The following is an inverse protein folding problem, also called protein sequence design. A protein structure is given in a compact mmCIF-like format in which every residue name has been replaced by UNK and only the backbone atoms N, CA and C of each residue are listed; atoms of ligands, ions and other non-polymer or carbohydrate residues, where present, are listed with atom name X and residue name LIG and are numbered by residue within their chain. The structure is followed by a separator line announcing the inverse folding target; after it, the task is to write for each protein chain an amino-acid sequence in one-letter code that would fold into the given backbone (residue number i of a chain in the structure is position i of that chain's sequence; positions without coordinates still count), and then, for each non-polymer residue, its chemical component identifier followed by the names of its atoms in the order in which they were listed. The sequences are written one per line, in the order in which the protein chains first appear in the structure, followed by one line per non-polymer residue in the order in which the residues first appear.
data_IF_149219851986
#
_entry.id   IF_149219851986
#
_cell.length_a   1.000
_cell.length_b   1.000
_cell.length_c   1.000
_cell.angle_alpha   90.00
_cell.angle_beta   90.00
_cell.angle_gamma   90.00
#
_symmetry.space_group_name_H-M   'P 1'
#
loop_
_entity.id
_entity.type
_entity.pdbx_description
1 polymer ?
#
# COMPACT_ATOMS: atom_id res chain seq x y z
N UNK A 1 18.82 -23.55 5.29
CA UNK A 1 18.55 -22.44 6.30
C UNK A 1 17.95 -21.33 5.43
N UNK A 2 16.79 -20.69 5.78
CA UNK A 2 16.31 -18.94 5.47
C UNK A 2 17.42 -18.20 5.94
N UNK A 3 17.94 -17.37 5.12
CA UNK A 3 18.72 -16.53 5.57
C UNK A 3 17.73 -15.02 4.86
N UNK A 4 17.43 -14.55 6.22
CA UNK A 4 16.26 -13.11 5.97
C UNK A 4 17.29 -12.00 5.95
N UNK A 5 17.57 -11.47 5.05
CA UNK A 5 18.80 -10.42 5.04
C UNK A 5 17.64 -9.36 5.23
N UNK A 6 17.84 -8.11 6.03
CA UNK A 6 17.38 -6.73 5.96
C UNK A 6 17.71 -6.05 5.11
N UNK A 7 16.99 -5.69 3.82
CA UNK A 7 17.33 -4.47 3.46
C UNK A 7 16.89 -2.79 4.07
N UNK A 8 17.96 -1.92 4.00
CA UNK A 8 17.49 -0.58 4.74
C UNK A 8 17.78 0.25 3.54
N UNK A 9 17.37 1.45 4.27
CA UNK A 9 17.34 2.87 3.45
C UNK A 9 16.83 2.75 2.16
N UNK A 10 17.60 3.32 1.04
CA UNK A 10 17.06 2.99 -0.24
C UNK A 10 17.01 1.73 -1.02
N UNK A 11 17.56 0.63 -0.60
CA UNK A 11 17.23 -0.33 -1.40
C UNK A 11 16.32 -0.78 -0.92
N UNK A 12 15.70 -0.66 0.21
CA UNK A 12 14.41 -1.12 0.83
C UNK A 12 13.38 -0.58 0.24
N UNK A 13 13.49 1.05 -0.02
CA UNK A 13 12.13 1.39 -0.79
C UNK A 13 12.15 1.31 -2.03
N UNK A 14 13.45 0.91 -2.85
CA UNK A 14 13.50 0.58 -4.29
C UNK A 14 13.10 -1.04 -4.26
N UNK A 15 13.60 -1.84 -3.25
CA UNK A 15 12.92 -3.00 -3.29
C UNK A 15 11.03 -2.88 -3.66
N UNK A 16 11.02 -2.27 -2.49
CA UNK A 16 9.51 -1.88 -2.09
C UNK A 16 8.65 -1.70 -3.56
N UNK A 17 9.30 -0.54 -4.33
CA UNK A 17 9.12 0.31 -4.91
C UNK A 17 8.64 -0.65 -6.31
N UNK A 18 9.66 -1.43 -6.57
CA UNK A 18 9.47 -2.20 -7.65
C UNK A 18 8.71 -3.78 -7.49
N UNK A 19 8.18 -4.24 -6.29
CA UNK A 19 7.39 -5.25 -6.30
C UNK A 19 5.83 -4.52 -6.41
N UNK A 20 5.71 -3.10 -5.50
CA UNK A 20 4.23 -2.82 -5.72
C UNK A 20 3.77 -2.31 -7.02
N UNK A 21 5.02 -1.58 -8.02
CA UNK A 21 4.54 -1.09 -9.20
C UNK A 21 5.07 -2.30 -10.01
N UNK A 22 5.01 -3.74 -9.97
CA UNK A 22 5.08 -4.49 -10.75
C UNK A 22 3.69 -4.94 -10.76
N UNK A 23 3.24 -5.46 -9.47
CA UNK A 23 2.05 -6.17 -9.10
C UNK A 23 1.23 -5.37 -9.18
N UNK A 24 0.79 -4.15 -8.90
CA UNK A 24 0.05 -3.43 -8.70
C UNK A 24 -1.07 -3.69 -7.75
N UNK A 25 -1.99 -4.40 -7.88
CA UNK A 25 -3.27 -5.11 -6.84
C UNK A 25 -3.07 -6.03 -5.85
N UNK A 26 -3.72 -5.51 -4.75
CA UNK A 26 -3.14 -5.86 -3.69
C UNK A 26 -4.33 -6.38 -2.91
N UNK A 27 -4.66 -7.12 -1.64
CA UNK A 27 -5.42 -7.30 -0.74
C UNK A 27 -5.13 -6.40 0.62
N UNK A 28 -6.13 -5.31 0.58
CA UNK A 28 -5.48 -4.42 1.57
C UNK A 28 -6.71 -4.79 2.67
N UNK A 29 -5.94 -5.19 3.78
CA UNK A 29 -6.48 -5.50 5.09
C UNK A 29 -6.95 -4.69 5.98
N UNK A 30 -7.86 -4.28 6.45
CA UNK A 30 -8.55 -3.72 7.83
C UNK A 30 -8.86 -4.13 8.93
N UNK A 31 -9.26 -3.85 10.20
CA UNK A 31 -9.38 -4.32 10.71
C UNK A 31 -8.98 -5.60 11.70
N UNK A 32 -7.51 -5.14 11.51
CA UNK A 32 -6.93 -6.67 11.59
C UNK A 32 -6.58 -7.18 13.05
N UNK A 33 -7.54 -6.70 14.23
CA UNK A 33 -7.31 -7.16 15.70
C UNK A 33 -8.73 -7.45 16.07
N UNK A 34 -9.74 -7.37 14.75
CA UNK A 34 -10.96 -7.76 15.47
C UNK A 34 -11.56 -9.38 15.33
N UNK A 35 -12.49 -9.93 16.50
CA UNK A 35 -12.60 -10.41 16.59
C UNK A 35 -13.33 -11.80 15.74
N UNK A 36 -14.01 -11.12 14.32
CA UNK A 36 -14.44 -11.67 13.46
C UNK A 36 -13.26 -11.76 12.82
N UNK A 37 -12.36 -11.23 12.53
CA UNK A 37 -11.19 -11.29 11.40
C UNK A 37 -10.78 -9.93 10.49
N UNK A 38 -9.89 -10.15 10.10
CA UNK A 38 -9.40 -8.83 9.10
C UNK A 38 -10.83 -8.63 7.93
N UNK A 39 -10.97 -7.63 7.54
CA UNK A 39 -11.39 -7.57 6.58
C UNK A 39 -10.75 -7.67 4.97
N UNK A 40 -11.21 -8.04 4.44
CA UNK A 40 -10.01 -7.27 3.07
C UNK A 40 -11.06 -7.28 1.63
N UNK A 41 -9.89 -6.26 0.84
CA UNK A 41 -10.76 -6.09 -0.67
C UNK A 41 -10.02 -5.70 -1.44
N UNK A 42 -9.84 -5.93 -2.94
CA UNK A 42 -9.00 -5.85 -4.10
C UNK A 42 -8.88 -4.00 -4.07
N UNK A 43 -7.41 -3.70 -3.90
CA UNK A 43 -7.03 -2.45 -4.45
C UNK A 43 -5.97 -2.28 -5.42
N UNK A 44 -5.82 -1.55 -6.10
CA UNK A 44 -4.43 -1.38 -7.05
C UNK A 44 -3.94 -0.45 -6.29
N UNK A 45 -2.86 -0.24 -6.08
CA UNK A 45 -1.89 0.45 -5.71
C UNK A 45 -1.71 1.71 -6.77
N UNK A 46 -1.20 2.80 -6.29
CA UNK A 46 -1.20 3.84 -7.44
C UNK A 46 0.33 4.37 -8.10
N UNK A 47 0.93 4.35 -6.89
CA UNK A 47 2.45 4.56 -6.52
C UNK A 47 3.24 4.01 -5.25
N UNK A 48 4.66 4.13 -5.45
CA UNK A 48 5.32 4.12 -4.19
C UNK A 48 6.21 5.72 -4.65
N UNK A 49 6.13 6.37 -3.18
CA UNK A 49 7.52 7.41 -3.27
C UNK A 49 8.28 7.48 -2.89
N UNK A 50 9.59 8.59 -2.87
CA UNK A 50 10.49 8.02 -2.98
C UNK A 50 10.91 8.27 -1.08
N UNK A 51 9.74 8.16 -0.32
CA UNK A 51 9.63 7.80 1.34
C UNK A 51 9.22 6.71 1.62
N UNK A 52 8.98 5.87 0.07
CA UNK A 52 8.75 4.69 0.76
C UNK A 52 7.05 4.25 1.36
N UNK A 53 6.65 5.34 0.77
CA UNK A 53 5.09 5.64 1.29
C UNK A 53 3.94 4.94 -0.33
N UNK A 54 3.09 3.65 0.01
CA UNK A 54 2.24 3.47 -1.04
C UNK A 54 0.71 4.10 -1.12
N UNK A 55 0.61 4.44 -2.24
CA UNK A 55 -0.33 5.80 -2.13
C UNK A 55 -1.61 4.81 -3.42
N UNK A 56 -2.99 5.01 -2.70
CA UNK A 56 -4.24 4.85 -3.28
C UNK A 56 -5.20 5.73 -3.36
N UNK A 57 -6.27 5.57 -3.93
CA UNK A 57 -7.33 6.65 -4.16
C UNK A 57 -8.23 5.22 -3.76
N UNK A 58 -9.46 6.38 -2.74
CA UNK A 58 -10.64 5.40 -1.97
C UNK A 58 -11.69 6.13 -1.92
N UNK A 59 -12.71 6.16 -2.01
CA UNK A 59 -14.17 6.51 -1.77
C UNK A 59 -13.95 7.31 -0.41
N UNK A 60 -14.94 9.07 -0.64
CA UNK A 60 -14.61 9.40 0.92
C UNK A 60 -15.11 8.95 1.62
N UNK A 61 -16.60 7.91 1.60
CA UNK A 61 -17.55 7.40 2.41
C UNK A 61 -17.33 6.18 2.30
N UNK A 62 -16.29 5.57 1.84
CA UNK A 62 -15.86 4.08 1.74
C UNK A 62 -16.04 3.41 3.35
N UNK A 63 -16.69 2.20 2.93
CA UNK A 63 -16.31 0.94 4.79
C UNK A 63 -14.76 0.98 4.91
N UNK A 64 -13.65 1.19 4.05
CA UNK A 64 -12.54 0.99 4.47
C UNK A 64 -11.64 2.08 5.10
N UNK A 65 -12.60 3.62 4.18
CA UNK A 65 -11.84 4.74 4.83
C UNK A 65 -12.17 4.87 6.88
N UNK A 66 -13.81 4.31 6.81
CA UNK A 66 -14.04 4.47 7.96
C UNK A 66 -13.35 2.96 9.26
N UNK A 67 -12.68 2.08 8.27
CA UNK A 67 -12.35 1.25 9.12
C UNK A 67 -11.11 1.65 9.57
N UNK A 68 -10.34 2.37 8.74
CA UNK A 68 -8.73 2.95 8.68
C UNK A 68 -8.68 4.10 9.93
N UNK A 69 -9.72 4.85 9.99
CA UNK A 69 -10.11 5.93 11.06
C UNK A 69 -10.24 5.37 12.12
N UNK A 70 -11.15 4.20 12.35
CA UNK A 70 -11.02 3.74 13.54
C UNK A 70 -10.27 2.75 13.83
N UNK A 71 -9.11 2.46 13.23
CA UNK A 71 -7.39 1.34 13.77
C UNK A 71 -6.98 1.83 12.07
N UNK A 72 -6.14 2.40 12.02
CA UNK A 72 -5.44 2.86 10.99
C UNK A 72 -4.30 1.77 11.01
N UNK A 73 -4.47 0.55 11.58
CA UNK A 73 -2.98 -0.25 11.14
C UNK A 73 -3.50 -0.97 9.97
N UNK A 74 -2.98 -1.59 8.88
CA UNK A 74 -3.25 -2.36 8.23
C UNK A 74 -1.90 -3.33 7.25
N UNK A 75 -3.01 -4.05 6.47
CA UNK A 75 -1.60 -5.13 6.03
C UNK A 75 -2.18 -5.36 4.21
N UNK A 76 -0.92 -5.12 3.56
CA UNK A 76 -1.49 -5.60 2.51
C UNK A 76 -0.86 -6.50 1.55
N UNK A 77 -1.60 -7.58 0.84
CA UNK A 77 -1.24 -8.64 0.46
C UNK A 77 -0.87 -8.45 -1.36
N UNK A 78 0.42 -8.17 -1.65
CA UNK A 78 0.68 -8.18 -3.22
C UNK A 78 1.21 -9.83 -3.70
N UNK A 79 0.87 -10.22 -4.63
CA UNK A 79 0.71 -11.84 -5.52
C UNK A 79 1.08 -11.90 -6.75
N UNK A 80 2.06 -11.87 -7.25
CA UNK A 80 2.00 -11.95 -8.66
C UNK A 80 2.98 -13.68 -9.20
N UNK A 81 1.87 -14.78 -9.15
CA UNK A 81 2.30 -16.49 -8.80
C UNK A 81 3.25 -16.40 -10.50
N UNK A 82 2.85 -15.88 -11.39
CA UNK A 82 3.49 -15.98 -12.94
C UNK A 82 4.97 -15.62 -12.48
N UNK A 83 5.00 -14.79 -11.79
CA UNK A 83 6.62 -14.34 -11.08
C UNK A 83 7.29 -14.93 -10.23
N UNK A 84 6.59 -15.83 -9.57
CA UNK A 84 6.87 -16.03 -8.31
C UNK A 84 7.47 -15.09 -7.49
N UNK A 85 6.47 -14.29 -7.53
CA UNK A 85 6.67 -12.64 -6.63
C UNK A 85 5.44 -12.59 -5.72
N UNK A 86 5.46 -12.14 -4.45
CA UNK A 86 5.06 -12.14 -3.02
C UNK A 86 5.57 -11.18 -2.21
N UNK A 87 4.50 -10.24 -1.62
CA UNK A 87 4.94 -9.14 -0.93
C UNK A 87 3.68 -8.93 0.21
N UNK A 88 4.39 -8.74 1.36
CA UNK A 88 3.43 -8.70 2.70
C UNK A 88 4.09 -7.36 3.00
N UNK A 89 2.75 -6.52 3.18
CA UNK A 89 3.47 -4.58 3.65
C UNK A 89 2.46 -4.51 4.69
N UNK A 90 3.17 -4.43 6.27
CA UNK A 90 2.50 -4.14 7.69
C UNK A 90 3.01 -2.82 7.82
N UNK A 91 1.60 -1.52 7.73
CA UNK A 91 1.89 -0.55 7.76
C UNK A 91 0.96 0.31 8.79
N UNK A 92 0.84 1.53 8.40
CA UNK A 92 -0.48 2.51 9.20
C UNK A 92 -0.98 3.48 7.73
N UNK A 93 -2.13 3.57 7.90
CA UNK A 93 -3.07 4.29 6.85
C UNK A 93 -3.43 5.80 7.27
N UNK A 94 -3.26 6.54 6.57
CA UNK A 94 -3.90 7.97 7.17
C UNK A 94 -5.25 8.32 5.78
N UNK A 95 -6.22 9.09 6.00
CA UNK A 95 -6.59 9.61 4.53
C UNK A 95 -6.56 11.17 4.46
N UNK A 96 -6.48 11.38 3.15
CA UNK A 96 -6.10 12.74 2.73
C UNK A 96 -7.15 13.34 2.29
N UNK A 97 -7.76 14.55 1.92
CA UNK A 97 -8.09 15.28 1.14
C UNK A 97 -7.58 16.42 -0.03
N UNK A 98 -6.20 15.98 0.04
CA UNK A 98 -5.55 17.10 -0.54
C UNK A 98 -5.84 16.74 -2.27
N UNK A 99 -6.40 18.01 -2.91
CA UNK A 99 -6.31 18.06 -4.30
C UNK A 99 -5.01 18.13 -4.84
N UNK A 100 -3.78 18.75 -4.43
CA UNK A 100 -2.85 18.78 -5.38
C UNK A 100 -2.04 16.95 -5.37
N UNK A 101 -2.33 16.44 -4.12
CA UNK A 101 -1.80 14.91 -4.01
C UNK A 101 -2.88 13.92 -5.42
N UNK A 102 -3.88 14.41 -5.33
CA UNK A 102 -4.87 13.63 -5.77
C UNK A 102 -4.75 13.79 -7.78
N UNK A 103 -4.56 15.26 -8.09
CA UNK A 103 -3.65 15.97 -9.19
C UNK A 103 -2.50 14.89 -9.91
N UNK A 104 -1.72 14.76 -8.79
CA UNK A 104 -0.24 14.11 -9.25
C UNK A 104 -0.30 12.89 -9.22
N UNK A 105 -1.40 12.24 -8.37
CA UNK A 105 -1.38 10.98 -8.70
C UNK A 105 -2.63 10.52 -10.10
N UNK A 106 -3.57 11.37 -10.01
CA UNK A 106 -4.44 11.07 -11.11
C UNK A 106 -3.90 10.38 -12.63
N UNK A 107 -4.48 9.07 -12.67
CA UNK A 107 -4.87 8.43 -14.22
C UNK A 107 -5.87 8.50 -15.15
N UNK A 108 -5.74 8.55 -16.15
CA UNK A 108 -6.87 8.39 -16.83
C UNK A 108 -7.67 6.89 -16.39
N UNK A 109 -7.22 6.06 -16.08
CA UNK A 109 -7.89 4.26 -15.76
C UNK A 109 -9.07 4.89 -14.39
N UNK A 110 -8.33 6.01 -13.73
CA UNK A 110 -8.88 6.31 -12.46
C UNK A 110 -10.72 6.57 -12.41
N UNK A 111 -10.49 7.58 -13.50
CA UNK A 111 -12.22 7.43 -13.85
C UNK A 111 -13.16 6.66 -13.80
N UNK A 112 -12.76 5.16 -13.87
CA UNK A 112 -13.70 4.02 -14.10
C UNK A 112 -14.60 4.13 -12.96
N UNK A 113 -13.79 4.88 -11.68
CA UNK A 113 -14.54 4.89 -10.20
C UNK A 113 -15.29 6.10 -10.00
N UNK A 114 -14.40 7.49 -10.68
CA UNK A 114 -14.06 8.68 -9.96
C UNK A 114 -15.35 9.27 -11.18
N UNK A 115 -16.46 8.87 -11.60
CA UNK A 115 -16.74 9.61 -12.69
C UNK A 115 -16.58 10.51 -13.45
N UNK A 116 -16.54 12.13 -12.32
CA UNK A 116 -16.50 13.44 -12.44
C UNK A 116 -14.71 13.98 -12.74
N UNK A 117 -14.27 12.61 -12.65
CA UNK A 117 -12.61 12.52 -13.02
C UNK A 117 -12.16 13.40 -11.80
N UNK A 118 -10.78 13.54 -11.63
CA UNK A 118 -9.64 14.66 -10.49
C UNK A 118 -10.19 15.58 -9.60
N UNK A 119 -11.30 15.89 -10.25
CA UNK A 119 -12.07 17.15 -9.72
C UNK A 119 -13.76 16.12 -8.84
N UNK A 120 -13.66 15.22 -8.88
CA UNK A 120 -14.92 14.35 -8.39
C UNK A 120 -15.08 14.48 -7.15
N UNK A 121 -15.52 15.39 -6.14
CA UNK A 121 -15.37 15.39 -4.58
C UNK A 121 -15.67 14.14 -3.68
N UNK A 122 -15.93 12.85 -4.62
CA UNK A 122 -15.68 11.82 -3.53
C UNK A 122 -14.17 10.80 -3.48
N UNK A 123 -13.79 11.79 -3.87
CA UNK A 123 -12.22 11.20 -3.81
C UNK A 123 -11.47 11.46 -2.53
N UNK A 124 -10.73 10.36 -2.14
CA UNK A 124 -9.76 10.33 -1.24
C UNK A 124 -8.45 9.70 -1.79
N UNK A 125 -7.59 10.05 -0.72
CA UNK A 125 -6.50 9.58 -0.99
C UNK A 125 -6.35 8.64 0.63
N UNK A 126 -5.34 7.40 -0.01
CA UNK A 126 -4.91 7.12 1.37
C UNK A 126 -3.36 6.45 1.29
N UNK A 127 -2.97 7.17 2.59
CA UNK A 127 -1.23 6.89 2.28
C UNK A 127 -1.19 5.88 3.44
N UNK A 128 -0.13 4.77 3.00
CA UNK A 128 0.42 3.60 3.85
C UNK A 128 1.74 3.82 4.06
N UNK A 129 2.00 3.95 4.90
CA UNK A 129 3.48 4.23 5.77
C UNK A 129 4.00 3.04 5.92
N UNK A 130 5.33 2.20 5.26
CA UNK A 130 5.07 0.75 6.03
C UNK A 130 5.82 0.74 6.93
N UNK A 131 5.82 -0.32 8.03
CA UNK A 131 6.85 -0.49 8.96
C UNK A 131 7.55 -1.55 8.76
N UNK A 132 6.94 -2.17 8.03
CA UNK A 132 7.80 -3.92 7.67
C UNK A 132 7.48 -4.57 6.47
N UNK A 133 8.31 -5.27 6.08
CA UNK A 133 7.54 -6.11 4.51
C UNK A 133 8.47 -7.64 4.88
N UNK A 134 7.85 -8.10 4.29
CA UNK A 134 7.95 -9.31 3.88
C UNK A 134 7.84 -9.73 2.44
N UNK A 135 8.94 -10.09 1.33
CA UNK A 135 9.10 -10.66 -0.05
C UNK A 135 9.85 -11.83 0.03
N UNK A 136 8.59 -12.71 -1.27
CA UNK A 136 9.73 -13.73 -1.71
C UNK A 136 9.91 -13.64 -3.56
N UNK A 137 10.69 -13.40 -4.14
CA UNK A 137 10.37 -13.45 -5.00
C UNK A 137 11.99 -14.49 -6.08
N UNK A 138 12.00 -14.44 -6.89
CA UNK A 138 13.19 -15.84 -7.91
C UNK A 138 14.59 -15.69 -7.00
N UNK A 139 14.84 -14.97 -6.28
CA UNK A 139 15.97 -14.70 -5.96
C UNK A 139 16.51 -15.00 -4.11
N UNK A 140 15.39 -15.28 -3.83
CA UNK A 140 14.85 -15.73 -2.25
C UNK A 140 13.43 -14.74 -1.77
N UNK A 141 14.01 -14.99 -0.47
CA UNK A 141 13.08 -14.16 0.68
C UNK A 141 13.56 -13.14 1.72
N UNK A 142 13.29 -12.09 1.86
CA UNK A 142 14.01 -11.32 2.60
C UNK A 142 12.74 -10.32 3.32
N UNK A 143 13.12 -9.85 4.71
CA UNK A 143 12.15 -8.93 5.27
C UNK A 143 13.09 -7.64 4.81
N UNK A 144 11.73 -6.64 4.93
CA UNK A 144 12.11 -5.14 4.59
C UNK A 144 12.00 -4.35 6.07
N UNK A 145 13.21 -3.73 6.45
CA UNK A 145 12.32 -2.85 7.89
C UNK A 145 12.76 -1.37 7.53
N UNK A 146 11.40 -1.08 7.44
CA UNK A 146 11.07 0.41 6.90
C UNK A 146 11.46 1.51 8.30
N UNK A 147 10.62 0.95 9.39
CA UNK A 147 10.61 1.57 10.24
C UNK A 147 11.71 2.14 10.62
N UNK A 148 12.73 1.60 10.40
CA UNK A 148 14.15 2.37 11.12
C UNK A 148 14.79 3.36 10.03
N UNK A 149 14.29 3.26 8.86
CA UNK A 149 14.55 4.45 7.87
C UNK A 149 13.74 5.74 7.82
N UNK A 150 12.76 5.76 8.73
CA UNK A 150 11.71 6.77 9.08
C UNK A 150 12.16 7.63 10.11
N UNK A 151 13.32 6.23 11.08
CA UNK A 151 13.58 7.62 12.15
C UNK A 151 15.06 7.86 11.87
N UNK A 152 15.83 7.82 10.71
CA UNK A 152 16.72 8.42 10.50
C UNK A 152 16.63 9.88 9.16
#
# INVERSE_FOLDING_TARGET
MNHTENLTNKDAIDKLKSLVEDILVCLFCTNLKTDDGATSRPMSALKVCDQGNVWFFSEKNSDKNQAIEADNKVQLFFSHPGKSRYLIVNGEAEIMFDKAKIEELWTPVAKIWFEQGKDDPDISVIKVTPNTAYYWDTDGNRMINLLKMAAS
#
